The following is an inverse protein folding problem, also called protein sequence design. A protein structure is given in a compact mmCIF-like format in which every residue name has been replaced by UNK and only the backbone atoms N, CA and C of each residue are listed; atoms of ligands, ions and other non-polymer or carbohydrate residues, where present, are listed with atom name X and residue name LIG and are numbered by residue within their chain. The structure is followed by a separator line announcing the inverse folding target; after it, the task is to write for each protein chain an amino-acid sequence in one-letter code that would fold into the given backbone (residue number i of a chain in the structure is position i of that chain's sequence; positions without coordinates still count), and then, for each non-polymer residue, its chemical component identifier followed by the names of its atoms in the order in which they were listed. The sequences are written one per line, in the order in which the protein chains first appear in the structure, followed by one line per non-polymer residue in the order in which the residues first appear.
data_IF_905623009958
#
_entry.id   IF_905623009958
#
_cell.length_a   1.000
_cell.length_b   1.000
_cell.length_c   1.000
_cell.angle_alpha   90.00
_cell.angle_beta   90.00
_cell.angle_gamma   90.00
#
_symmetry.space_group_name_H-M   'P 1'
#
loop_
_entity.id
_entity.type
_entity.pdbx_description
1 polymer ?
#
# COMPACT_ATOMS: atom_id res chain seq x y z
N UNK A 1 5.32 -22.19 -16.31
CA UNK A 1 5.11 -21.30 -16.43
C UNK A 1 3.67 -21.48 -15.23
N UNK A 2 3.33 -20.68 -14.28
CA UNK A 2 2.17 -21.02 -13.44
C UNK A 2 0.60 -19.86 -14.16
N UNK A 3 0.10 -21.25 -14.17
CA UNK A 3 -1.19 -20.06 -15.22
C UNK A 3 -1.88 -19.47 -14.70
N UNK A 4 -2.06 -18.37 -15.18
CA UNK A 4 -2.82 -16.97 -14.99
C UNK A 4 -3.67 -16.73 -13.93
N UNK A 5 -4.74 -18.17 -13.72
CA UNK A 5 -5.53 -18.42 -12.90
C UNK A 5 -5.01 -18.51 -11.72
N UNK A 6 -4.26 -19.10 -11.42
CA UNK A 6 -3.55 -19.30 -10.12
C UNK A 6 -2.85 -17.98 -9.50
N UNK A 7 -2.19 -17.48 -10.18
CA UNK A 7 -1.52 -16.47 -9.62
C UNK A 7 -2.36 -15.19 -8.56
N UNK A 8 -3.05 -15.14 -9.35
CA UNK A 8 -4.22 -14.06 -8.71
C UNK A 8 -4.44 -14.31 -7.16
N UNK A 9 -4.65 -16.35 -7.57
CA UNK A 9 -5.05 -16.60 -5.73
C UNK A 9 -4.20 -16.87 -5.02
N UNK A 10 -2.91 -16.61 -4.54
CA UNK A 10 -2.03 -16.80 -3.95
C UNK A 10 -1.02 -15.05 -4.04
N UNK A 11 -1.85 -14.02 -4.63
CA UNK A 11 -1.64 -12.69 -4.24
C UNK A 11 -1.58 -12.32 -3.26
N UNK A 12 0.07 -12.10 -2.84
CA UNK A 12 0.11 -11.64 -0.79
C UNK A 12 -0.50 -9.95 -1.14
N UNK A 13 -0.84 -10.27 0.22
CA UNK A 13 -1.35 -8.60 0.35
C UNK A 13 -0.36 -7.34 0.21
N UNK A 14 -1.40 -6.11 -0.53
CA UNK A 14 0.27 -5.45 -0.70
C UNK A 14 0.43 -4.51 0.96
N UNK A 15 1.64 -4.67 0.66
CA UNK A 15 1.75 -4.07 2.68
C UNK A 15 3.08 -2.65 1.76
N UNK A 16 2.61 -1.55 3.04
CA UNK A 16 3.42 -0.17 3.08
C UNK A 16 4.74 -0.15 2.64
N UNK A 17 5.07 0.54 1.95
CA UNK A 17 6.82 0.78 1.56
C UNK A 17 7.27 1.45 2.72
N UNK A 18 6.61 2.18 3.61
CA UNK A 18 7.30 2.92 4.41
C UNK A 18 7.18 2.35 5.89
N UNK A 19 6.29 1.74 6.26
CA UNK A 19 6.07 1.08 8.20
C UNK A 19 5.92 -0.70 7.21
N UNK A 20 6.08 -1.66 6.18
CA UNK A 20 5.53 -2.65 6.08
C UNK A 20 4.05 -3.30 6.52
N UNK A 21 3.26 -2.20 6.84
CA UNK A 21 1.94 -2.72 7.27
C UNK A 21 1.14 -3.24 6.45
N UNK A 22 0.19 -4.26 6.60
CA UNK A 22 -0.90 -4.31 5.29
C UNK A 22 -1.80 -3.26 5.10
N UNK A 23 -1.64 -2.86 3.82
CA UNK A 23 -2.91 -2.14 3.28
C UNK A 23 -4.02 -2.25 3.40
N UNK A 24 -4.42 -2.43 4.10
CA UNK A 24 -6.46 -3.09 4.12
C UNK A 24 -6.91 -2.76 3.43
N UNK A 25 -7.14 -0.98 2.58
CA UNK A 25 -8.03 -0.97 2.03
C UNK A 25 -7.90 0.86 1.71
N UNK A 26 -7.30 1.17 0.28
CA UNK A 26 -7.55 2.02 -0.41
C UNK A 26 -8.14 2.54 -1.54
N UNK A 27 -9.23 3.77 -1.53
CA UNK A 27 -10.19 3.72 -2.67
C UNK A 27 -9.22 3.85 -3.63
N UNK A 28 -7.66 4.33 -3.89
CA UNK A 28 -6.58 4.43 -4.69
C UNK A 28 -5.72 2.71 -4.79
N UNK A 29 -5.74 2.35 -5.32
CA UNK A 29 -4.85 1.20 -5.54
C UNK A 29 -3.64 1.33 -6.06
N UNK A 30 -3.33 2.55 -6.35
CA UNK A 30 -2.01 3.12 -7.11
C UNK A 30 -1.20 3.89 -6.27
N UNK A 31 -1.65 3.93 -4.58
CA UNK A 31 -0.54 4.57 -3.89
C UNK A 31 0.58 3.18 -3.20
N UNK A 32 1.80 3.43 -2.83
CA UNK A 32 2.62 2.46 -2.34
C UNK A 32 2.75 2.21 -0.86
N UNK A 33 2.25 3.30 -0.32
CA UNK A 33 1.99 3.68 1.28
C UNK A 33 0.94 3.18 1.85
N UNK A 34 0.59 3.36 2.74
CA UNK A 34 -0.32 3.38 3.67
C UNK A 34 -1.07 4.74 4.05
N UNK A 35 -2.11 5.46 4.25
CA UNK A 35 -2.93 6.55 4.51
C UNK A 35 -2.33 7.11 5.76
N UNK A 36 -1.74 6.25 6.85
CA UNK A 36 -1.21 7.02 8.04
C UNK A 36 0.24 7.57 7.69
N UNK A 37 1.02 6.91 6.93
CA UNK A 37 1.93 7.38 6.63
C UNK A 37 2.31 8.21 5.69
N UNK A 38 1.40 8.43 4.59
CA UNK A 38 0.94 9.83 3.79
C UNK A 38 0.47 10.85 4.74
N UNK A 39 -0.36 10.69 5.31
CA UNK A 39 -1.03 11.98 6.63
C UNK A 39 0.53 12.35 7.31
N UNK A 40 1.53 11.89 7.91
CA UNK A 40 2.32 12.24 8.62
C UNK A 40 3.21 13.19 7.70
N UNK A 41 3.82 12.22 6.01
CA UNK A 41 4.20 13.08 5.28
C UNK A 41 3.91 14.37 4.85
N UNK A 42 2.41 14.66 4.43
CA UNK A 42 1.51 15.65 4.52
C UNK A 42 1.43 16.95 5.95
N UNK A 43 1.84 16.28 6.72
CA UNK A 43 1.95 17.19 8.38
C UNK A 43 3.63 17.82 7.93
N UNK A 44 4.34 17.10 7.64
CA UNK A 44 5.68 17.73 7.97
C UNK A 44 6.29 18.52 6.44
N UNK A 45 4.91 18.33 5.61
CA UNK A 45 5.63 19.20 4.45
C UNK A 45 4.51 20.76 4.40
N UNK A 46 3.56 20.66 5.39
CA UNK A 46 2.30 21.97 5.68
C UNK A 46 2.84 22.34 7.13
N UNK A 47 4.01 22.12 7.89
CA UNK A 47 3.87 22.80 9.12
C UNK A 47 5.64 23.35 9.47
N UNK A 48 5.63 23.84 8.20
CA UNK A 48 7.22 24.77 7.32
C UNK A 48 6.48 26.24 7.66
#
# INVERSE_FOLDING_TARGET
MTPVSTFFRNLQPKCCAACGEVIMEQAEAYMNECFTCQEKEYVIANTK
#
